data_IF_229980243524
#
_entry.id   IF_229980243524
#
_cell.length_a   1.000
_cell.length_b   1.000
_cell.length_c   1.000
_cell.angle_alpha   90.00
_cell.angle_beta   90.00
_cell.angle_gamma   90.00
#
_symmetry.space_group_name_H-M   'P 1'
#
loop_
_entity.id
_entity.type
_entity.pdbx_description
1 polymer ?
#
# COMPACT_ATOMS: atom_id res chain seq x y z
N UNK A 1 23.08 9.26 -8.34
CA UNK A 1 22.14 9.24 -9.53
C UNK A 1 21.52 10.51 -8.39
N UNK A 2 20.61 11.36 -9.03
CA UNK A 2 19.41 11.61 -8.40
C UNK A 2 18.29 10.95 -8.12
N UNK A 3 17.47 10.68 -7.44
CA UNK A 3 16.28 10.07 -7.47
C UNK A 3 15.10 10.58 -8.18
N UNK A 4 14.89 9.66 -9.25
CA UNK A 4 13.66 10.11 -9.92
C UNK A 4 12.64 9.92 -9.68
N UNK A 5 11.87 8.77 -8.38
CA UNK A 5 10.99 8.65 -7.84
C UNK A 5 10.96 8.40 -7.09
N UNK A 6 9.66 8.58 -5.80
CA UNK A 6 9.16 8.53 -4.59
C UNK A 6 8.40 7.29 -4.14
N UNK A 7 8.88 6.16 -3.15
CA UNK A 7 7.59 5.07 -3.00
C UNK A 7 7.14 5.30 -1.99
N UNK A 8 6.08 5.43 -2.07
CA UNK A 8 5.09 5.91 -0.84
C UNK A 8 4.54 4.93 -0.23
N UNK A 9 3.65 3.97 -0.92
CA UNK A 9 3.16 3.04 -0.16
C UNK A 9 3.15 1.84 -0.96
N UNK A 10 2.35 0.70 0.13
CA UNK A 10 3.19 -0.98 -0.42
C UNK A 10 1.67 -1.63 0.29
N UNK A 11 1.00 -2.00 -0.72
CA UNK A 11 -0.52 -3.02 -0.48
C UNK A 11 -0.60 -3.85 -1.10
N UNK A 12 -1.37 -4.89 -0.48
CA UNK A 12 -1.77 -6.38 -1.18
C UNK A 12 -3.36 -5.87 -1.90
N UNK A 13 -3.52 -6.28 -3.18
CA UNK A 13 -4.74 -5.66 -3.32
C UNK A 13 -5.54 -6.52 -2.90
N UNK A 14 -6.88 -6.33 -3.21
CA UNK A 14 -8.25 -6.73 -1.80
C UNK A 14 -8.53 -7.75 -2.07
N UNK A 15 -8.93 -8.22 -3.63
CA UNK A 15 -9.34 -9.69 -3.85
C UNK A 15 -8.32 -10.65 -4.02
N UNK A 16 -7.21 -10.08 -5.11
CA UNK A 16 -6.28 -11.02 -5.76
C UNK A 16 -5.33 -11.49 -5.09
N UNK A 17 -5.06 -12.76 -4.74
CA UNK A 17 -4.14 -13.20 -4.11
C UNK A 17 -2.57 -13.11 -4.86
N UNK A 18 -1.58 -12.73 -4.27
CA UNK A 18 -0.24 -12.31 -4.66
C UNK A 18 -0.33 -11.43 -5.55
N UNK A 19 -1.13 -10.30 -5.22
CA UNK A 19 -0.88 -9.47 -6.34
C UNK A 19 -1.15 -7.80 -5.57
N UNK A 20 0.32 -7.47 -5.85
CA UNK A 20 0.79 -6.23 -4.85
C UNK A 20 0.69 -4.77 -5.29
N UNK A 21 0.24 -3.58 -4.75
CA UNK A 21 0.25 -2.57 -5.16
C UNK A 21 1.19 -1.99 -4.52
N UNK A 22 2.39 -1.23 -4.99
CA UNK A 22 3.34 -0.31 -5.12
C UNK A 22 2.74 1.25 -5.56
N UNK A 23 2.85 1.98 -4.35
CA UNK A 23 2.57 3.72 -5.29
C UNK A 23 3.62 4.60 -4.75
N UNK A 24 3.59 5.40 -5.92
CA UNK A 24 4.67 6.72 -5.54
C UNK A 24 4.46 7.71 -6.59
N UNK A 25 5.27 8.50 -6.26
CA UNK A 25 5.27 9.68 -7.83
C UNK A 25 6.77 9.94 -8.03
N UNK A 26 6.96 10.07 -9.10
CA UNK A 26 7.31 11.07 -10.24
C UNK A 26 7.98 12.19 -10.05
N UNK A 27 9.30 12.31 -9.88
CA UNK A 27 9.88 13.82 -9.35
C UNK A 27 9.95 14.43 -10.71
N UNK A 28 10.09 16.08 -10.69
CA UNK A 28 10.15 17.35 -12.33
C UNK A 28 11.37 16.81 -12.94
N UNK A 29 12.20 16.45 -11.88
CA UNK A 29 13.48 16.40 -12.38
C UNK A 29 14.43 15.29 -13.20
N UNK A 30 12.88 14.27 -13.03
CA UNK A 30 13.75 12.99 -13.31
C UNK A 30 14.32 13.39 -15.14
N UNK A 31 15.22 12.14 -15.10
CA UNK A 31 16.24 12.59 -16.85
C UNK A 31 15.17 11.15 -17.67
N UNK A 32 14.75 11.81 -18.70
CA UNK A 32 14.46 10.17 -19.88
C UNK A 32 15.26 9.19 -19.62
N UNK A 33 14.17 8.19 -20.07
CA UNK A 33 15.21 6.59 -20.00
C UNK A 33 15.16 6.65 -18.26
N UNK A 34 14.94 7.30 -17.32
CA UNK A 34 14.47 6.08 -15.81
C UNK A 34 13.75 5.20 -15.63
N UNK A 35 13.95 4.29 -15.01
CA UNK A 35 12.97 2.77 -15.05
C UNK A 35 13.30 2.50 -13.54
N UNK A 36 12.06 1.73 -13.51
CA UNK A 36 11.90 1.07 -11.82
C UNK A 36 12.14 -0.18 -12.44
N UNK A 37 12.77 -0.90 -11.57
CA UNK A 37 12.60 -2.25 -11.84
C UNK A 37 12.57 -2.81 -10.16
N UNK A 38 11.82 -3.75 -10.24
CA UNK A 38 11.33 -4.80 -9.17
C UNK A 38 12.06 -6.48 -9.48
N UNK A 39 12.62 -6.53 -8.07
CA UNK A 39 13.17 -7.81 -8.09
C UNK A 39 12.77 -8.32 -6.66
N UNK A 40 12.37 -9.61 -5.86
CA UNK A 40 12.48 -10.63 -5.62
C UNK A 40 13.80 -11.45 -5.24
N UNK A 41 14.65 -11.01 -4.13
CA UNK A 41 15.75 -12.04 -3.78
C UNK A 41 16.66 -12.01 -5.41
N UNK A 42 17.13 -11.03 -6.15
CA UNK A 42 17.57 -10.53 -6.91
C UNK A 42 17.00 -11.17 -8.28
N UNK A 43 15.91 -11.79 -8.47
CA UNK A 43 14.94 -12.28 -9.66
C UNK A 43 14.12 -10.95 -10.17
N UNK A 44 14.33 -10.53 -11.39
CA UNK A 44 13.34 -9.83 -11.81
C UNK A 44 11.96 -10.04 -11.89
N UNK A 45 11.32 -9.23 -11.44
CA UNK A 45 9.69 -9.05 -11.37
C UNK A 45 8.75 -8.56 -12.79
N UNK A 46 8.15 -8.72 -13.43
CA UNK A 46 6.90 -8.36 -14.34
C UNK A 46 5.62 -7.66 -13.46
N UNK A 47 5.60 -6.30 -13.66
CA UNK A 47 4.38 -5.20 -13.46
C UNK A 47 3.62 -4.65 -14.20
N UNK A 48 3.02 -3.78 -13.96
CA UNK A 48 2.16 -3.06 -14.79
C UNK A 48 2.13 -1.63 -13.94
N UNK A 49 1.94 -0.54 -14.83
CA UNK A 49 2.48 0.85 -14.56
C UNK A 49 0.80 1.10 -14.70
N UNK A 50 0.12 1.44 -13.89
CA UNK A 50 -0.84 2.08 -14.18
C UNK A 50 -1.46 3.76 -14.00
N UNK A 51 -1.94 4.39 -14.45
CA UNK A 51 -3.08 5.78 -14.35
C UNK A 51 -2.00 6.84 -13.60
N UNK A 52 -1.25 7.49 -14.03
CA UNK A 52 -0.52 8.78 -13.90
C UNK A 52 -1.58 9.77 -13.79
N UNK A 53 -1.82 9.59 -12.58
CA UNK A 53 -2.59 11.38 -12.18
C UNK A 53 -2.01 12.33 -11.15
N UNK A 54 -2.47 13.82 -12.30
CA UNK A 54 -1.77 15.02 -12.11
C UNK A 54 -2.69 15.09 -10.26
N UNK A 55 -1.63 15.00 -9.22
CA UNK A 55 -2.22 15.34 -7.76
C UNK A 55 -1.36 17.25 -7.90
N UNK A 56 -2.34 18.15 -8.23
CA UNK A 56 -2.14 19.68 -7.89
C UNK A 56 -1.61 20.15 -7.08
N UNK A 57 -1.89 19.58 -6.22
CA UNK A 57 -2.03 20.82 -4.77
C UNK A 57 -1.57 20.25 -3.26
N UNK A 58 -1.69 18.66 -3.20
CA UNK A 58 -0.83 18.54 -1.65
C UNK A 58 0.33 18.22 -1.30
N UNK A 59 1.20 18.31 -2.58
CA UNK A 59 2.60 17.89 -2.32
C UNK A 59 3.71 19.87 -3.00
N UNK A 60 3.21 20.58 -2.56
CA UNK A 60 3.75 22.15 -3.39
C UNK A 60 4.98 22.25 -1.99
N UNK A 61 5.32 21.50 -1.28
CA UNK A 61 6.67 21.74 -0.49
C UNK A 61 7.66 20.62 -0.16
N UNK A 62 7.85 19.41 -0.51
CA UNK A 62 8.99 18.25 -0.34
C UNK A 62 10.39 18.85 -0.78
N UNK A 63 10.68 19.27 -0.10
CA UNK A 63 12.18 19.67 -0.50
C UNK A 63 12.09 20.78 -1.95
N UNK A 64 11.78 21.39 -2.49
CA UNK A 64 11.58 22.58 -3.34
C UNK A 64 11.62 21.86 -4.51
N UNK A 65 11.44 20.62 -4.69
CA UNK A 65 10.88 19.75 -6.14
C UNK A 65 9.06 19.41 -6.08
N UNK A 66 8.80 19.99 -7.28
CA UNK A 66 7.84 19.80 -7.23
C UNK A 66 7.52 18.32 -7.51
N UNK A 67 6.30 17.32 -6.76
CA UNK A 67 5.76 16.02 -7.14
C UNK A 67 4.40 16.14 -8.31
N UNK A 68 4.68 15.88 -9.71
CA UNK A 68 3.94 16.06 -10.95
C UNK A 68 2.95 14.96 -10.78
N UNK A 69 3.49 13.85 -10.74
CA UNK A 69 2.71 12.78 -11.67
C UNK A 69 2.64 11.51 -10.73
N UNK A 70 1.44 11.00 -10.24
CA UNK A 70 1.49 9.81 -8.98
C UNK A 70 1.50 8.13 -9.93
N UNK A 71 2.56 7.17 -9.67
CA UNK A 71 2.02 6.17 -10.18
C UNK A 71 1.74 5.05 -9.09
N UNK A 72 0.94 3.93 -9.99
CA UNK A 72 0.74 2.59 -9.56
C UNK A 72 1.41 1.73 -10.01
N UNK A 73 2.08 0.75 -9.41
CA UNK A 73 2.88 -0.36 -10.25
C UNK A 73 2.28 -1.85 -9.78
N UNK A 74 1.31 -2.35 -10.35
CA UNK A 74 1.09 -3.54 -10.31
C UNK A 74 1.75 -4.58 -10.35
N UNK A 75 2.09 -5.51 -9.21
CA UNK A 75 2.80 -6.94 -9.27
C UNK A 75 2.31 -8.14 -8.82
N UNK A 76 2.40 -9.05 -9.99
CA UNK A 76 2.24 -10.54 -9.56
C UNK A 76 3.20 -10.97 -8.73
N UNK A 77 2.95 -11.30 -7.37
CA UNK A 77 4.24 -12.30 -7.03
C UNK A 77 4.24 -13.62 -7.61
N UNK A 78 4.93 -14.11 -7.31
CA UNK A 78 5.11 -16.08 -7.72
C UNK A 78 4.81 -16.26 -6.71
N UNK A 79 4.20 -17.84 -6.71
CA UNK A 79 3.19 -18.51 -6.08
C UNK A 79 4.11 -18.67 -4.56
N UNK A 80 5.51 -19.17 -4.58
CA UNK A 80 6.77 -19.00 -3.85
C UNK A 80 7.47 -18.16 -3.06
N UNK A 81 6.65 -16.84 -3.27
CA UNK A 81 7.11 -15.46 -2.87
C UNK A 81 7.32 -15.34 -1.47
N UNK A 82 6.91 -16.37 -0.33
CA UNK A 82 6.97 -16.25 0.96
C UNK A 82 7.96 -17.21 1.63
N UNK A 83 8.91 -17.41 1.02
CA UNK A 83 10.12 -18.39 0.79
C UNK A 83 11.03 -17.69 0.42
N UNK A 84 10.42 -16.38 -0.06
CA UNK A 84 11.72 -15.20 -0.27
C UNK A 84 12.01 -14.30 0.93
N UNK A 85 13.34 -13.50 0.74
CA UNK A 85 13.84 -13.28 1.99
C UNK A 85 13.43 -11.51 1.74
N UNK A 86 13.44 -11.07 0.66
CA UNK A 86 13.65 -9.53 0.17
C UNK A 86 13.07 -9.45 -0.91
N UNK A 87 11.98 -7.91 -1.30
CA UNK A 87 11.51 -7.51 -2.33
C UNK A 87 12.33 -6.08 -2.21
N UNK A 88 13.18 -6.11 -3.50
CA UNK A 88 13.54 -4.43 -3.72
C UNK A 88 13.29 -4.03 -5.00
N UNK A 89 13.22 -2.45 -4.80
CA UNK A 89 12.44 -1.95 -5.48
C UNK A 89 13.61 -0.79 -6.48
N UNK A 90 14.43 -1.40 -7.52
CA UNK A 90 15.10 -0.12 -8.10
C UNK A 90 14.96 0.85 -8.98
N UNK A 91 15.77 1.55 -9.32
CA UNK A 91 16.06 2.93 -10.18
C UNK A 91 16.68 2.39 -11.15
N UNK A 92 17.08 2.26 -12.52
CA UNK A 92 17.77 1.84 -13.29
C UNK A 92 17.18 3.06 -14.78
N UNK A 93 19.24 3.83 -15.01
CA UNK A 93 19.03 4.86 -15.51
C UNK A 93 20.43 4.41 -16.71
N UNK A 94 20.51 4.35 -17.72
CA UNK A 94 21.87 4.22 -18.35
C UNK A 94 22.44 2.99 -18.16
N UNK A 95 21.97 1.49 -17.87
CA UNK A 95 22.39 0.40 -17.51
C UNK A 95 23.27 0.60 -15.69
N UNK A 96 23.19 1.95 -14.83
CA UNK A 96 23.68 2.19 -13.73
C UNK A 96 21.94 2.02 -12.82
N UNK A 97 22.04 1.37 -11.55
CA UNK A 97 21.40 0.87 -11.09
C UNK A 97 21.31 1.43 -9.46
N UNK A 98 20.00 1.74 -8.92
CA UNK A 98 20.61 2.64 -7.66
C UNK A 98 19.25 1.64 -6.58
N UNK A 99 19.40 1.04 -5.62
CA UNK A 99 18.18 1.03 -4.36
C UNK A 99 17.58 2.07 -4.14
N UNK A 100 15.98 2.01 -4.19
CA UNK A 100 15.46 3.35 -3.92
C UNK A 100 14.77 2.26 -2.19
N UNK A 101 14.24 1.44 -2.68
CA UNK A 101 13.21 0.47 -1.55
C UNK A 101 13.57 -0.55 -1.19
N UNK A 102 13.69 -1.26 0.03
CA UNK A 102 13.73 -2.75 0.41
C UNK A 102 12.35 -3.05 1.74
N UNK A 103 11.52 -4.02 0.77
CA UNK A 103 10.50 -4.86 1.65
C UNK A 103 10.87 -5.90 2.19
N UNK A 104 10.95 -6.00 3.24
CA UNK A 104 11.18 -7.35 4.21
C UNK A 104 10.31 -8.75 3.53
N UNK A 105 10.30 -9.73 3.22
CA UNK A 105 8.72 -10.39 3.25
C UNK A 105 8.62 -10.85 4.52
N UNK A 106 9.11 -10.60 5.70
CA UNK A 106 8.45 -10.57 6.95
C UNK A 106 6.99 -9.75 6.94
N UNK A 107 7.32 -8.14 6.35
CA UNK A 107 6.70 -7.00 6.13
C UNK A 107 5.83 -7.49 5.33
N UNK A 108 6.04 -7.67 4.95
CA UNK A 108 5.00 -8.61 3.51
C UNK A 108 4.08 -9.53 4.03
N UNK A 109 4.43 -10.28 4.66
CA UNK A 109 3.38 -11.44 5.09
C UNK A 109 2.52 -10.19 5.88
N UNK A 110 3.05 -9.32 6.72
CA UNK A 110 1.66 -8.38 7.70
C UNK A 110 1.57 -7.72 7.05
N UNK A 111 1.75 -7.62 5.81
CA UNK A 111 0.40 -6.54 4.94
C UNK A 111 -0.48 -7.35 4.31
N UNK A 112 -0.42 -8.61 4.20
CA UNK A 112 -1.14 -9.83 3.65
C UNK A 112 -1.97 -9.80 4.60
N UNK A 113 -1.94 -9.94 5.63
CA UNK A 113 -3.06 -9.70 7.01
C UNK A 113 -3.75 -8.64 7.50
N UNK A 114 -3.32 -7.86 6.47
CA UNK A 114 -4.19 -5.92 6.40
C UNK A 114 -5.81 -6.57 6.72
N UNK A 115 -6.20 -5.49 7.33
CA UNK A 115 -7.59 -5.10 7.46
C UNK A 115 -7.92 -3.39 7.12
N UNK A 116 -8.92 -3.21 6.37
CA UNK A 116 -9.04 -1.78 5.76
C UNK A 116 -10.25 -1.52 6.83
N UNK A 117 -10.66 -0.66 7.59
CA UNK A 117 -11.77 0.05 7.77
C UNK A 117 -12.39 1.51 7.80
N UNK A 118 -13.66 1.65 8.21
CA UNK A 118 -13.99 3.24 8.42
C UNK A 118 -14.74 3.28 9.16
N UNK A 119 -14.75 3.97 10.10
CA UNK A 119 -16.14 4.08 11.22
C UNK A 119 -16.37 5.42 10.75
N UNK A 120 -17.28 5.64 9.70
CA UNK A 120 -18.43 6.78 9.15
C UNK A 120 -19.08 7.67 10.33
N UNK A 121 -19.62 6.82 10.96
CA UNK A 121 -20.68 7.99 12.19
C UNK A 121 -20.70 6.97 13.32
N UNK A 122 -20.74 7.66 14.46
CA UNK A 122 -21.23 7.45 15.57
C UNK A 122 -22.59 8.33 16.30
N UNK A 123 -23.98 7.01 16.68
CA UNK A 123 -24.86 8.08 17.38
C UNK A 123 -25.00 6.88 18.33
N UNK A 124 -25.01 8.07 19.54
CA UNK A 124 -25.43 7.40 20.71
C UNK A 124 -27.04 7.54 20.81
N UNK A 125 -27.77 6.40 21.54
CA UNK A 125 -28.87 6.18 21.40
C UNK A 125 -29.43 5.94 22.85
N UNK A 126 -30.75 6.05 23.47
CA UNK A 126 -31.10 5.43 24.85
C UNK A 126 -30.50 4.81 25.02
N UNK A 127 -30.46 3.66 24.80
CA UNK A 127 -29.97 2.31 25.09
C UNK A 127 -28.56 1.70 25.13
N UNK A 128 -27.87 2.67 24.19
CA UNK A 128 -26.35 2.14 23.77
C UNK A 128 -25.70 3.08 22.68
N UNK A 129 -25.44 2.86 21.91
CA UNK A 129 -25.01 3.83 20.53
C UNK A 129 -24.89 2.39 19.63
N UNK A 130 -25.01 3.26 18.22
CA UNK A 130 -24.74 2.69 17.20
C UNK A 130 -23.67 3.21 16.53
N UNK A 131 -22.70 2.26 15.69
CA UNK A 131 -21.44 2.57 14.66
C UNK A 131 -22.20 2.26 13.65
N UNK A 132 -21.67 3.28 12.32
CA UNK A 132 -21.93 2.50 11.26
C UNK A 132 -20.42 2.98 10.28
N UNK A 133 -20.36 2.20 9.63
CA UNK A 133 -18.85 1.93 8.48
C UNK A 133 -18.77 1.10 8.04
N UNK A 134 -17.47 0.85 7.28
CA UNK A 134 -17.41 -0.24 6.57
C UNK A 134 -15.54 -0.96 6.75
N UNK A 135 -15.44 -2.73 6.80
CA UNK A 135 -14.39 -3.06 7.31
C UNK A 135 -14.14 -3.83 5.93
N UNK A 136 -12.82 -4.54 5.52
CA UNK A 136 -12.67 -5.49 4.32
C UNK A 136 -11.34 -6.18 5.14
N UNK A 137 -11.30 -7.97 5.37
CA UNK A 137 -10.18 -8.24 5.52
C UNK A 137 -9.99 -9.59 4.28
N UNK A 138 -9.04 -9.69 4.34
CA UNK A 138 -8.70 -11.04 3.47
C UNK A 138 -8.93 -12.24 4.24
N UNK A 139 -8.53 -12.45 5.60
CA UNK A 139 -8.92 -13.50 5.77
C UNK A 139 -9.98 -13.21 7.18
N UNK A 140 -11.00 -14.29 7.43
CA UNK A 140 -11.92 -14.13 8.25
C UNK A 140 -11.62 -12.98 9.26
N UNK A 141 -12.60 -12.14 9.92
CA UNK A 141 -12.02 -11.39 10.92
C UNK A 141 -13.47 -10.48 11.29
N UNK A 142 -13.52 -11.04 12.79
CA UNK A 142 -14.61 -10.86 13.87
C UNK A 142 -14.08 -8.97 13.93
N UNK A 143 -15.26 -8.06 14.54
CA UNK A 143 -15.69 -6.79 15.33
C UNK A 143 -16.08 -7.34 16.58
N UNK A 144 -14.98 -6.53 17.18
CA UNK A 144 -15.55 -6.26 18.98
C UNK A 144 -15.52 -5.15 19.50
N UNK A 145 -16.59 -4.54 20.40
CA UNK A 145 -16.42 -3.75 20.90
C UNK A 145 -15.98 -4.21 22.37
N UNK A 146 -15.28 -2.71 22.60
CA UNK A 146 -14.53 -3.15 24.41
C UNK A 146 -14.96 -1.78 25.15
N UNK A 147 -15.70 -2.20 26.19
CA UNK A 147 -15.34 -1.00 27.22
C UNK A 147 -13.63 -0.46 27.67
N UNK A 148 -13.69 0.33 28.45
CA UNK A 148 -12.76 0.66 29.02
C UNK A 148 -11.76 -0.08 29.55
N UNK A 149 -12.39 -1.17 30.52
CA UNK A 149 -12.17 -2.32 31.52
C UNK A 149 -11.26 -3.62 30.29
N UNK A 150 -11.66 -3.46 29.00
CA UNK A 150 -11.15 -4.70 28.29
C UNK A 150 -12.40 -5.68 28.08
N UNK A 151 -13.39 -5.05 29.01
CA UNK A 151 -14.73 -6.03 28.39
C UNK A 151 -15.82 -6.20 27.49
N UNK A 152 -15.42 -7.52 26.70
CA UNK A 152 -16.74 -7.18 25.21
C UNK A 152 -18.00 -6.61 25.39
N UNK A 153 -18.60 -5.53 24.66
CA UNK A 153 -19.66 -5.15 24.53
C UNK A 153 -20.59 -6.55 23.97
N UNK A 154 -22.40 -6.11 24.01
CA UNK A 154 -22.71 -7.00 23.34
C UNK A 154 -23.10 -6.18 22.06
N UNK A 155 -23.29 -7.03 20.78
CA UNK A 155 -23.18 -6.18 19.53
C UNK A 155 -24.36 -6.99 18.61
N UNK A 156 -24.61 -6.45 17.95
CA UNK A 156 -25.99 -6.88 16.69
C UNK A 156 -25.26 -6.21 16.06
N UNK A 157 -24.73 -6.82 15.31
CA UNK A 157 -24.45 -6.70 13.27
C UNK A 157 -25.64 -6.78 12.61
N UNK A 158 -25.72 -5.59 11.65
CA UNK A 158 -26.69 -5.57 10.79
C UNK A 158 -26.43 -4.83 9.56
N UNK A 159 -26.52 -6.05 8.13
CA UNK A 159 -25.45 -5.75 7.26
C UNK A 159 -26.74 -5.07 6.21
N UNK A 160 -25.91 -3.98 5.83
CA UNK A 160 -26.84 -3.33 4.66
C UNK A 160 -26.55 -3.87 2.86
#
# INVERSE_FOLDING_TARGET
MENAFYIATCRFHVKEKDRLLITGYFLDNRPDGNRIEIRLDGKKLFYTMDGIRLHPLKFRKIRKRLITKQFFLWIHLPKDWREASRLEVLQSYRGKEELMKTFAVSELKNLEKWLANSIDKVNTEEKGFSVEGWYYSRKNASIRFLDENQNELEMKEEKI
#
